data_IF_460123296213
#
_entry.id   IF_460123296213
#
_cell.length_a   1.000
_cell.length_b   1.000
_cell.length_c   1.000
_cell.angle_alpha   90.00
_cell.angle_beta   90.00
_cell.angle_gamma   90.00
#
_symmetry.space_group_name_H-M   'P 1'
#
loop_
_entity.id
_entity.type
_entity.pdbx_description
1 polymer ?
#
# COMPACT_ATOMS: atom_id res chain seq x y z
N UNK A 1 14.87 -13.25 20.36
CA UNK A 1 13.73 -12.97 20.59
C UNK A 1 13.25 -12.52 19.55
N UNK A 2 12.59 -12.91 18.02
CA UNK A 2 12.12 -11.65 17.26
C UNK A 2 10.71 -11.31 17.17
N UNK A 3 10.79 -10.00 16.78
CA UNK A 3 9.47 -9.63 17.03
C UNK A 3 8.17 -10.06 16.45
N UNK A 4 7.06 -10.01 17.11
CA UNK A 4 5.81 -11.06 16.08
C UNK A 4 5.59 -10.04 14.55
N UNK A 5 5.77 -11.00 13.40
CA UNK A 5 5.50 -9.99 12.35
C UNK A 5 4.08 -9.92 12.50
N UNK A 6 3.95 -8.37 12.39
CA UNK A 6 2.36 -7.48 12.07
C UNK A 6 1.64 -8.58 10.62
N UNK A 7 0.25 -9.31 10.52
CA UNK A 7 -0.31 -9.93 9.81
C UNK A 7 -0.98 -8.60 9.26
N UNK A 8 -1.27 -9.54 7.78
CA UNK A 8 -2.10 -8.42 7.07
C UNK A 8 -3.36 -7.80 7.88
N UNK A 9 -4.41 -8.86 8.32
CA UNK A 9 -5.27 -8.92 9.07
C UNK A 9 -5.40 -7.59 9.95
N UNK A 10 -3.85 -7.64 10.73
CA UNK A 10 -4.01 -6.54 11.72
C UNK A 10 -3.51 -5.15 11.25
N UNK A 11 -2.90 -5.09 10.01
CA UNK A 11 -2.58 -3.82 9.20
C UNK A 11 -3.99 -3.51 8.48
N UNK A 12 -5.08 -4.50 8.09
CA UNK A 12 -6.21 -4.04 7.13
C UNK A 12 -7.10 -3.16 8.56
N UNK A 13 -7.00 -4.01 9.91
CA UNK A 13 -7.81 -3.74 10.86
C UNK A 13 -7.62 -2.29 10.96
N UNK A 14 -6.21 -2.14 11.52
CA UNK A 14 -5.65 -0.52 12.04
C UNK A 14 -6.53 0.43 10.77
N UNK A 15 -6.26 0.42 9.37
CA UNK A 15 -6.61 1.07 8.39
C UNK A 15 -8.40 1.24 8.20
N UNK A 16 -8.91 0.30 9.13
CA UNK A 16 -10.65 0.47 8.64
C UNK A 16 -10.75 1.43 10.15
N UNK A 17 -10.11 0.80 11.31
CA UNK A 17 -10.63 1.46 12.38
C UNK A 17 -9.96 3.34 12.31
N UNK A 18 -8.53 3.44 11.50
CA UNK A 18 -8.37 4.94 11.80
C UNK A 18 -8.08 5.48 9.91
N UNK A 19 -9.19 4.93 8.86
CA UNK A 19 -8.37 5.20 7.32
C UNK A 19 -7.33 5.71 7.41
N UNK A 20 -6.43 4.89 8.14
CA UNK A 20 -4.79 4.79 7.48
C UNK A 20 -4.03 3.90 7.32
N UNK A 21 -3.00 3.60 6.91
CA UNK A 21 -1.79 2.57 7.35
C UNK A 21 -0.52 3.21 7.42
N UNK A 22 0.04 3.34 8.65
CA UNK A 22 1.51 4.19 8.88
C UNK A 22 1.27 5.97 8.10
N UNK A 23 0.00 6.30 8.47
CA UNK A 23 -0.56 7.69 7.69
C UNK A 23 -1.33 7.63 6.64
N UNK A 24 -0.82 6.79 5.47
CA UNK A 24 -1.51 6.41 4.41
C UNK A 24 -2.69 5.89 4.46
N UNK A 25 -3.59 7.13 3.59
CA UNK A 25 -5.26 6.56 3.52
C UNK A 25 -5.51 6.84 1.75
N UNK A 26 -6.84 6.29 1.49
CA UNK A 26 -7.42 6.84 0.09
C UNK A 26 -6.95 8.56 0.00
N UNK A 27 -6.57 9.30 -1.20
CA UNK A 27 -6.31 10.47 -1.80
C UNK A 27 -4.87 10.68 -1.01
N UNK A 28 -4.12 10.02 -0.29
CA UNK A 28 -3.31 10.19 -0.43
C UNK A 28 -1.84 9.74 -1.55
N UNK A 29 -0.92 11.45 -1.54
CA UNK A 29 -0.09 11.38 -2.49
C UNK A 29 0.96 10.43 -2.58
N UNK A 30 1.60 10.60 -3.99
CA UNK A 30 2.71 9.16 -4.18
C UNK A 30 3.87 9.13 -3.70
N UNK A 31 3.99 10.48 -3.18
CA UNK A 31 5.37 10.81 -1.96
C UNK A 31 4.82 10.59 -0.68
N UNK A 32 3.77 10.50 -0.58
CA UNK A 32 2.84 10.16 0.66
C UNK A 32 3.38 8.84 1.15
N UNK A 33 3.42 7.97 0.31
CA UNK A 33 3.82 6.62 -0.11
C UNK A 33 4.92 5.89 -0.14
N UNK A 34 5.42 6.58 -0.88
CA UNK A 34 7.49 6.70 -1.10
C UNK A 34 8.03 6.63 0.32
N UNK A 35 7.04 7.96 0.74
CA UNK A 35 8.14 8.29 2.34
C UNK A 35 7.76 7.00 3.21
N UNK A 36 6.31 6.48 3.13
CA UNK A 36 6.29 5.19 4.14
C UNK A 36 6.84 4.04 4.25
N UNK A 37 7.13 4.08 2.37
CA UNK A 37 8.24 2.77 1.60
C UNK A 37 9.24 2.70 2.51
N UNK A 38 9.96 3.79 2.06
CA UNK A 38 11.64 4.50 3.18
C UNK A 38 11.55 4.12 4.58
N UNK A 39 10.51 4.48 4.92
CA UNK A 39 9.91 4.29 6.68
C UNK A 39 10.28 2.76 6.82
N UNK A 40 9.29 2.04 6.34
CA UNK A 40 9.02 0.42 6.02
C UNK A 40 10.47 -0.02 6.31
N UNK A 41 11.20 0.06 5.41
CA UNK A 41 12.68 -0.41 4.60
C UNK A 41 13.86 0.06 5.90
N UNK A 42 13.41 0.57 6.88
CA UNK A 42 14.17 0.82 8.48
C UNK A 42 14.39 0.23 9.41
N UNK A 43 12.76 -0.15 9.48
CA UNK A 43 12.24 -1.19 9.77
C UNK A 43 12.81 -2.88 9.83
N UNK A 44 13.67 -3.67 10.89
CA UNK A 44 14.40 -4.78 10.45
C UNK A 44 13.16 -6.13 10.12
N UNK A 45 12.87 -6.62 8.96
CA UNK A 45 12.21 -7.71 8.85
C UNK A 45 10.68 -7.23 8.57
N UNK A 46 10.53 -5.70 7.72
CA UNK A 46 9.73 -5.14 6.96
C UNK A 46 9.38 -6.50 5.48
N UNK A 47 8.36 -6.34 5.53
CA UNK A 47 7.90 -6.59 4.05
C UNK A 47 8.83 -5.67 2.80
N UNK A 48 9.28 -6.50 2.04
CA UNK A 48 9.67 -6.01 0.92
C UNK A 48 8.44 -5.55 -0.25
N UNK A 49 8.66 -4.23 -0.87
CA UNK A 49 7.05 -4.02 -1.41
C UNK A 49 7.09 -3.92 -3.29
N UNK A 50 6.97 -4.72 -3.63
CA UNK A 50 7.58 -4.80 -5.44
C UNK A 50 6.43 -3.72 -6.01
N UNK A 51 6.53 -3.46 -6.88
CA UNK A 51 5.54 -2.41 -8.18
C UNK A 51 5.67 -3.12 -9.15
N UNK A 52 4.32 -3.04 -9.43
CA UNK A 52 3.49 -3.77 -10.62
C UNK A 52 2.94 -2.25 -11.33
N UNK A 53 2.76 -2.19 -12.54
CA UNK A 53 2.63 -1.29 -13.06
C UNK A 53 0.77 -2.23 -13.81
N UNK A 54 -0.11 -1.25 -13.95
CA UNK A 54 -0.99 -1.74 -14.17
C UNK A 54 -2.59 -0.90 -15.33
N UNK A 55 -1.86 -0.29 -15.98
CA UNK A 55 -2.51 0.49 -17.19
C UNK A 55 -2.95 1.78 -16.41
N UNK A 56 -2.20 2.67 -16.38
CA UNK A 56 -2.34 3.91 -15.55
C UNK A 56 -2.70 3.75 -14.06
N UNK A 57 -2.21 2.72 -13.81
CA UNK A 57 -2.19 2.79 -12.05
C UNK A 57 -0.95 2.12 -11.60
N UNK A 58 -0.15 2.53 -10.52
CA UNK A 58 0.90 1.48 -9.79
C UNK A 58 0.44 0.56 -8.64
N UNK A 59 0.73 -0.57 -8.58
CA UNK A 59 -0.17 -1.28 -7.71
C UNK A 59 1.38 -1.57 -6.79
N UNK A 60 1.38 -1.10 -5.33
CA UNK A 60 2.45 -1.54 -4.15
C UNK A 60 2.35 -2.87 -3.41
N UNK A 61 2.85 -4.03 -3.78
CA UNK A 61 2.10 -5.59 -2.89
C UNK A 61 3.49 -5.88 -2.22
N UNK A 62 3.22 -5.97 -0.98
CA UNK A 62 3.66 -6.87 0.33
C UNK A 62 3.96 -8.51 0.57
N UNK A 63 3.77 -9.13 -0.35
CA UNK A 63 3.78 -10.62 -0.18
C UNK A 63 3.96 -10.96 1.42
N UNK A 64 4.54 -10.68 2.15
CA UNK A 64 4.40 -11.49 3.47
C UNK A 64 3.55 -10.96 4.23
N UNK A 65 2.77 -9.78 3.91
CA UNK A 65 1.61 -9.10 4.74
C UNK A 65 0.52 -9.53 4.08
N UNK A 66 0.47 -9.67 2.99
CA UNK A 66 -0.93 -10.01 1.55
C UNK A 66 -2.07 -8.65 1.86
N UNK A 67 -0.92 -7.17 1.74
CA UNK A 67 -1.40 -6.15 1.61
C UNK A 67 -1.17 -5.79 0.36
N UNK A 68 -2.17 -4.57 -0.79
CA UNK A 68 -1.66 -3.69 -2.13
C UNK A 68 -2.07 -2.88 -1.79
N UNK A 69 -1.42 -1.99 -2.26
CA UNK A 69 -1.77 0.05 -2.15
C UNK A 69 -1.85 0.22 -3.49
N UNK A 70 -2.47 0.48 -4.42
CA UNK A 70 -2.89 1.29 -5.79
C UNK A 70 -3.21 2.54 -5.85
N UNK A 71 -1.69 3.40 -6.14
CA UNK A 71 -1.92 4.81 -6.72
C UNK A 71 -2.27 5.22 -8.24
N UNK A 72 -2.78 6.18 -8.77
CA UNK A 72 -3.12 6.39 -9.93
C UNK A 72 -2.10 6.93 -10.53
N UNK A 73 -2.05 6.51 -11.75
CA UNK A 73 -0.75 6.32 -12.66
C UNK A 73 -0.77 7.09 -14.07
N UNK A 74 -1.46 7.64 -13.96
CA UNK A 74 -2.58 8.69 -15.13
C UNK A 74 -1.86 9.79 -15.35
N UNK A 75 -1.47 10.83 -15.88
CA UNK A 75 -1.31 12.26 -15.78
C UNK A 75 -2.05 12.99 -16.71
N UNK A 76 -3.14 12.66 -17.01
CA UNK A 76 -4.58 13.50 -17.48
C UNK A 76 -5.41 13.10 -16.37
N UNK A 77 -5.10 12.63 -15.19
CA UNK A 77 -6.10 12.63 -13.94
C UNK A 77 -6.02 13.93 -13.18
N UNK A 78 -6.53 14.65 -12.90
CA UNK A 78 -6.27 15.87 -12.07
C UNK A 78 -7.12 15.49 -10.61
N UNK A 79 -6.87 16.07 -9.95
CA UNK A 79 -6.84 15.75 -8.60
C UNK A 79 -8.28 16.44 -8.31
N UNK A 80 -9.81 16.23 -7.71
CA UNK A 80 -10.45 16.93 -7.23
C UNK A 80 -11.40 16.44 -6.20
N UNK A 81 -12.60 16.48 -6.71
CA UNK A 81 -14.05 15.50 -5.77
C UNK A 81 -13.37 13.96 -5.82
N UNK A 82 -12.43 13.39 -6.97
CA UNK A 82 -11.44 12.35 -6.60
C UNK A 82 -10.83 12.37 -6.42
N UNK A 83 -9.71 11.43 -5.98
CA UNK A 83 -8.67 10.96 -6.72
C UNK A 83 -7.91 11.53 -7.76
N UNK A 84 -6.63 12.14 -7.76
CA UNK A 84 -6.25 12.26 -9.27
C UNK A 84 -4.70 11.47 -9.74
N UNK A 85 -4.42 12.21 -10.59
CA UNK A 85 -2.63 11.23 -10.67
C UNK A 85 -1.54 11.65 -9.30
N UNK A 86 -0.69 10.33 -8.99
CA UNK A 86 -0.23 9.67 -7.78
C UNK A 86 -0.97 9.76 -6.44
N UNK A 87 -2.49 9.92 -6.40
CA UNK A 87 -2.91 9.04 -5.25
C UNK A 87 -3.27 7.85 -5.29
N UNK A 88 -3.15 7.94 -3.96
CA UNK A 88 -3.99 6.00 -3.66
C UNK A 88 -5.37 5.89 -3.79
N UNK A 89 -5.48 5.41 -4.88
CA UNK A 89 -7.12 4.90 -5.16
C UNK A 89 -8.01 3.62 -4.05
N UNK A 90 -6.50 2.61 -3.81
CA UNK A 90 -7.24 1.24 -3.06
C UNK A 90 -6.18 0.60 -1.96
N UNK A 91 -6.55 0.35 -0.92
CA UNK A 91 -5.77 -0.27 -0.33
C UNK A 91 -6.51 -1.69 -0.12
N UNK A 92 -5.65 -3.02 -0.22
CA UNK A 92 -6.53 -4.66 0.02
C UNK A 92 -5.96 -5.28 0.02
N UNK A 93 -6.57 -6.33 0.74
CA UNK A 93 -6.01 -7.53 1.23
C UNK A 93 -5.61 -8.38 -0.65
N UNK A 94 -4.89 -9.83 -0.16
CA UNK A 94 -4.83 -10.72 -1.21
C UNK A 94 -4.24 -11.73 -0.39
N UNK A 95 -3.96 -12.88 -1.52
CA UNK A 95 -3.30 -14.25 -0.82
C UNK A 95 -2.70 -14.47 -1.91
N UNK A 96 -1.41 -14.90 -1.90
CA UNK A 96 -0.73 -15.32 -2.55
C UNK A 96 -1.28 -17.08 -2.84
N UNK A 97 -1.98 -16.94 -4.24
CA UNK A 97 -2.18 -18.52 -4.51
C UNK A 97 -1.25 -19.26 -4.29
N UNK A 98 -0.91 -19.79 -3.40
CA UNK A 98 -0.52 -21.36 -3.17
C UNK A 98 -0.58 -22.02 -4.20
N UNK A 99 0.03 -22.54 -5.15
CA UNK A 99 -0.05 -23.76 -6.43
C UNK A 99 0.17 -25.17 -5.00
N UNK A 100 -0.97 -25.99 -5.36
CA UNK A 100 -0.89 -27.30 -4.43
C UNK A 100 -0.64 -28.48 -5.00
#
# INVERSE_FOLDING_TARGET
MGEPAVTGIELLASFIRTGRLHGIGIGSTLGAVDRARQELGRISGAPELTVGDQGGFLEYRAAASGVSVIVVDDEEEERGYRVGHGDVWSVSLWAPVRAR
#
